data_IF_331589199479
#
_entry.id   IF_331589199479
#
_cell.length_a   1.000
_cell.length_b   1.000
_cell.length_c   1.000
_cell.angle_alpha   90.00
_cell.angle_beta   90.00
_cell.angle_gamma   90.00
#
_symmetry.space_group_name_H-M   'P 1'
#
loop_
_entity.id
_entity.type
_entity.pdbx_description
1 polymer ?
#
# COMPACT_ATOMS: atom_id res chain seq x y z
N UNK A 1 27.76 -15.88 0.71
CA UNK A 1 26.87 -15.06 1.25
C UNK A 1 26.43 -13.95 0.00
N UNK A 2 25.48 -14.58 -0.66
CA UNK A 2 25.12 -13.54 -2.17
C UNK A 2 23.95 -12.38 -1.33
N UNK A 3 24.99 -10.67 -1.22
CA UNK A 3 24.10 -9.51 -1.56
C UNK A 3 21.98 -9.71 -1.16
N UNK A 4 21.99 -9.80 -0.81
CA UNK A 4 20.45 -9.85 -0.63
C UNK A 4 20.26 -8.55 -1.48
N UNK A 5 19.36 -8.81 -2.19
CA UNK A 5 18.68 -8.26 -3.42
C UNK A 5 17.33 -7.50 -2.36
N UNK A 6 17.35 -6.05 -2.17
CA UNK A 6 16.71 -5.05 -1.50
C UNK A 6 15.11 -5.18 -2.09
N UNK A 7 14.99 -5.95 -3.28
CA UNK A 7 13.56 -5.89 -4.07
C UNK A 7 13.41 -7.56 -3.67
N UNK A 8 14.22 -8.62 -3.41
CA UNK A 8 13.70 -10.18 -3.22
C UNK A 8 11.69 -9.93 -2.24
N UNK A 9 11.53 -10.33 -3.12
CA UNK A 9 9.52 -10.53 -2.47
C UNK A 9 9.60 -11.84 -1.54
N UNK A 10 10.62 -12.35 -1.40
CA UNK A 10 10.51 -13.66 -0.58
C UNK A 10 11.49 -13.37 0.72
N UNK A 11 12.03 -12.32 0.83
CA UNK A 11 13.27 -12.12 1.81
C UNK A 11 12.28 -11.22 2.99
N UNK A 12 12.09 -12.06 4.12
CA UNK A 12 11.33 -11.69 5.46
C UNK A 12 11.36 -10.73 5.83
N UNK A 13 12.74 -9.98 5.72
CA UNK A 13 12.80 -8.47 5.79
C UNK A 13 12.30 -7.33 4.86
N UNK A 14 12.58 -7.62 3.88
CA UNK A 14 11.91 -6.91 2.89
C UNK A 14 10.07 -5.92 3.65
N UNK A 15 10.43 -4.85 3.50
CA UNK A 15 9.29 -4.00 4.00
C UNK A 15 8.22 -3.85 3.59
N UNK A 16 7.13 -4.53 4.22
CA UNK A 16 5.52 -4.95 3.24
C UNK A 16 5.09 -3.51 2.75
N UNK A 17 5.76 -2.89 2.19
CA UNK A 17 4.76 -1.56 1.60
C UNK A 17 4.23 -1.92 -0.01
N UNK A 18 3.27 -1.17 0.04
CA UNK A 18 2.12 -1.10 -1.31
C UNK A 18 1.89 0.19 -1.90
N UNK A 19 1.97 0.82 -2.96
CA UNK A 19 1.58 1.66 -3.75
C UNK A 19 -0.04 1.03 -4.08
N UNK A 20 -1.38 1.85 -4.06
CA UNK A 20 -2.44 1.96 -4.68
C UNK A 20 -3.06 3.74 -5.24
N UNK A 21 -2.96 3.05 -6.50
CA UNK A 21 -3.38 4.09 -7.37
C UNK A 21 -4.82 4.14 -7.82
N UNK A 22 -5.92 4.90 -7.61
CA UNK A 22 -7.18 5.09 -7.56
C UNK A 22 -7.86 4.35 -6.28
N UNK A 23 -8.45 5.32 -5.53
CA UNK A 23 -9.15 5.40 -4.13
C UNK A 23 -10.53 5.64 -4.31
N UNK A 24 -11.44 5.20 -5.38
CA UNK A 24 -12.66 4.83 -5.45
C UNK A 24 -13.14 3.86 -4.48
N UNK A 25 -14.13 3.37 -4.57
CA UNK A 25 -15.09 2.25 -3.91
C UNK A 25 -14.11 1.25 -3.42
N UNK A 26 -13.92 0.61 -4.79
CA UNK A 26 -12.41 -1.15 -4.61
C UNK A 26 -11.37 -0.24 -4.30
N UNK A 27 -10.58 1.03 -4.88
CA UNK A 27 -9.14 0.96 -4.33
C UNK A 27 -9.12 0.95 -2.59
N UNK A 28 -9.92 2.57 -2.35
CA UNK A 28 -9.85 2.62 -0.97
C UNK A 28 -10.07 1.39 -0.01
N UNK A 29 -11.45 0.80 -0.31
CA UNK A 29 -11.30 -0.65 0.99
C UNK A 29 -10.40 -1.25 0.65
N UNK A 30 -9.70 -1.12 -0.45
CA UNK A 30 -8.20 -2.53 -0.68
C UNK A 30 -7.21 -1.93 0.46
N UNK A 31 -7.23 -0.65 0.19
CA UNK A 31 -6.14 0.04 1.33
C UNK A 31 -6.28 0.33 1.96
N UNK A 32 -7.52 0.41 2.65
CA UNK A 32 -7.68 0.02 4.21
C UNK A 32 -7.79 -1.33 4.55
N UNK A 33 -7.95 -2.65 3.86
CA UNK A 33 -7.79 -3.71 4.09
C UNK A 33 -6.26 -4.19 4.26
N UNK A 34 -5.54 -3.40 3.36
CA UNK A 34 -4.01 -3.71 3.41
C UNK A 34 -3.23 -3.45 4.88
N UNK A 35 -3.98 -1.98 4.84
CA UNK A 35 -3.13 -1.08 6.09
C UNK A 35 -3.56 -1.95 7.49
N UNK A 36 -4.92 -1.92 7.64
CA UNK A 36 -5.07 -3.30 8.83
C UNK A 36 -4.50 -4.22 9.05
N UNK A 37 -3.96 -4.82 7.74
CA UNK A 37 -3.25 -6.17 8.11
C UNK A 37 -1.53 -5.55 8.53
N UNK A 38 -1.35 -4.60 8.69
CA UNK A 38 0.18 -4.51 8.83
C UNK A 38 1.06 -3.94 7.64
N UNK A 39 0.50 -3.98 6.72
CA UNK A 39 1.23 -3.27 5.19
C UNK A 39 1.25 -1.73 5.35
N UNK A 40 2.60 -0.98 5.04
CA UNK A 40 2.95 0.22 4.81
C UNK A 40 1.96 0.90 3.41
N UNK A 41 1.09 1.12 3.85
CA UNK A 41 0.42 1.66 2.22
C UNK A 41 0.02 3.17 1.73
N UNK A 42 0.64 3.22 0.76
CA UNK A 42 0.82 4.69 0.02
C UNK A 42 -0.62 4.92 -1.20
N UNK A 43 -1.39 5.62 -0.93
CA UNK A 43 -2.85 5.88 -1.53
C UNK A 43 -2.28 7.31 -2.66
N UNK A 44 -2.72 6.87 -3.91
CA UNK A 44 -2.74 8.46 -4.79
C UNK A 44 -3.92 7.99 -5.94
N UNK A 45 -4.44 9.37 -5.45
CA UNK A 45 -5.92 9.54 -6.22
C UNK A 45 -5.41 10.67 -6.73
N UNK A 46 -6.28 11.43 -8.47
CA UNK A 46 -6.34 12.48 -8.58
C UNK A 46 -7.78 13.47 -7.59
N UNK A 47 -8.12 12.46 -7.52
CA UNK A 47 -9.18 13.16 -6.61
C UNK A 47 -9.29 13.39 -5.19
N UNK A 48 -9.57 15.08 -4.72
CA UNK A 48 -9.20 15.02 -3.49
C UNK A 48 -10.08 14.57 -2.53
N UNK A 49 -11.49 14.18 -2.76
CA UNK A 49 -12.20 13.52 -1.99
C UNK A 49 -11.97 11.64 -2.05
N UNK A 50 -11.80 11.42 -3.05
CA UNK A 50 -11.29 10.05 -2.71
C UNK A 50 -10.27 9.77 -1.74
N UNK A 51 -9.20 10.97 -1.69
CA UNK A 51 -7.85 10.63 -0.51
C UNK A 51 -8.38 10.43 0.77
N UNK A 52 -8.88 12.02 0.56
CA UNK A 52 -10.07 12.57 2.35
C UNK A 52 -11.10 11.26 2.66
N UNK A 53 -11.68 10.61 1.63
CA UNK A 53 -12.51 9.15 2.16
C UNK A 53 -11.93 8.04 2.51
N UNK A 54 -10.70 7.87 1.94
CA UNK A 54 -9.61 6.83 1.85
C UNK A 54 -8.88 6.61 3.33
N UNK A 55 -8.81 8.24 4.10
CA UNK A 55 -7.63 8.18 5.28
C UNK A 55 -9.07 8.24 6.69
N UNK A 56 -10.00 8.16 7.11
CA UNK A 56 -11.59 7.81 7.41
C UNK A 56 -11.51 6.71 7.99
#
# INVERSE_FOLDING_TARGET
MTPTDPLDPLDPTTPRRIGVVGLGSMGGAMAASLAGRGWDVVGCDPSAAAREAAET
#
